data_IF_412519049320
#
_entry.id   IF_412519049320
#
_cell.length_a   1.000
_cell.length_b   1.000
_cell.length_c   1.000
_cell.angle_alpha   90.00
_cell.angle_beta   90.00
_cell.angle_gamma   90.00
#
_symmetry.space_group_name_H-M   'P 1'
#
loop_
_entity.id
_entity.type
_entity.pdbx_description
1 polymer ?
#
# COMPACT_ATOMS: atom_id res chain seq x y z
N UNK A 1 -50.14 8.33 58.12
CA UNK A 1 -49.05 8.66 58.35
C UNK A 1 -49.57 6.26 58.53
N UNK A 2 -48.92 6.18 57.89
CA UNK A 2 -48.77 4.56 57.40
C UNK A 2 -47.90 3.93 57.69
N UNK A 3 -47.39 2.99 58.36
CA UNK A 3 -46.26 2.52 58.79
C UNK A 3 -45.29 1.90 57.79
N UNK A 4 -44.08 2.19 57.67
CA UNK A 4 -43.15 1.48 56.33
C UNK A 4 -42.66 0.17 56.94
N UNK A 5 -43.42 -0.98 57.74
CA UNK A 5 -42.34 -1.69 58.08
C UNK A 5 -43.36 -3.27 58.16
N UNK A 6 -43.85 -3.97 56.56
CA UNK A 6 -44.68 -4.93 56.51
C UNK A 6 -44.66 -5.11 54.88
N UNK A 7 -43.28 -4.98 54.03
CA UNK A 7 -43.39 -5.10 53.08
C UNK A 7 -41.95 -6.15 52.71
N UNK A 8 -41.27 -6.58 53.78
CA UNK A 8 -39.76 -7.95 53.67
C UNK A 8 -40.46 -8.87 54.31
N UNK A 9 -41.20 -9.66 53.73
CA UNK A 9 -41.50 -11.18 54.00
C UNK A 9 -42.06 -12.14 53.12
N UNK A 10 -41.69 -11.95 52.05
CA UNK A 10 -42.76 -12.94 50.84
C UNK A 10 -41.69 -12.62 49.08
N UNK A 11 -40.74 -13.04 49.63
CA UNK A 11 -39.68 -13.62 48.24
C UNK A 11 -38.44 -14.44 48.30
N UNK A 12 -38.73 -15.42 49.83
CA UNK A 12 -37.60 -16.51 49.76
C UNK A 12 -37.72 -17.80 49.05
N UNK A 13 -37.91 -18.06 47.87
CA UNK A 13 -38.48 -19.03 47.26
C UNK A 13 -38.30 -19.24 45.73
N UNK A 14 -36.92 -19.62 45.37
CA UNK A 14 -36.76 -20.19 43.97
C UNK A 14 -36.41 -19.35 42.92
N UNK A 15 -34.73 -18.65 42.76
CA UNK A 15 -34.25 -18.56 41.63
C UNK A 15 -33.27 -19.97 41.45
N UNK A 16 -34.15 -21.00 40.45
CA UNK A 16 -33.50 -21.81 40.15
C UNK A 16 -32.61 -20.80 38.83
N UNK A 17 -31.48 -20.67 39.22
CA UNK A 17 -30.65 -20.10 37.99
C UNK A 17 -30.32 -20.92 36.35
N UNK A 18 -31.38 -20.50 35.90
CA UNK A 18 -31.11 -21.08 34.79
C UNK A 18 -29.92 -20.49 34.17
N UNK A 19 -28.76 -21.39 34.58
CA UNK A 19 -27.41 -20.82 33.56
C UNK A 19 -27.71 -21.41 32.43
N UNK A 20 -28.27 -20.41 31.50
CA UNK A 20 -28.59 -20.71 29.93
C UNK A 20 -26.76 -21.08 29.35
N UNK A 21 -26.17 -22.05 29.53
CA UNK A 21 -24.81 -22.56 28.98
C UNK A 21 -25.50 -22.35 27.54
N UNK A 22 -24.75 -20.97 26.91
CA UNK A 22 -24.89 -21.26 25.27
C UNK A 22 -24.02 -22.05 25.20
N UNK A 23 -23.91 -23.08 24.01
CA UNK A 23 -23.18 -24.07 23.77
C UNK A 23 -21.81 -22.84 23.47
N UNK A 24 -21.15 -22.69 24.07
CA UNK A 24 -19.63 -22.10 23.14
C UNK A 24 -19.30 -23.11 21.93
N UNK A 25 -20.23 -23.21 20.83
CA UNK A 25 -20.18 -23.73 19.47
C UNK A 25 -17.81 -23.17 19.45
N UNK A 26 -17.68 -24.41 19.92
CA UNK A 26 -15.72 -24.40 19.54
C UNK A 26 -16.00 -23.97 18.31
N UNK A 27 -15.73 -22.87 17.76
CA UNK A 27 -15.29 -22.61 16.30
C UNK A 27 -14.19 -23.44 16.31
N UNK A 28 -13.77 -23.76 15.08
CA UNK A 28 -12.77 -24.47 14.74
C UNK A 28 -11.63 -23.60 14.60
N UNK A 29 -10.51 -23.77 15.38
CA UNK A 29 -8.83 -23.41 14.81
C UNK A 29 -9.19 -22.51 13.47
N UNK A 30 -8.80 -21.66 12.36
CA UNK A 30 -8.02 -21.33 11.46
C UNK A 30 -6.87 -20.84 11.53
N UNK A 31 -6.02 -21.84 10.57
CA UNK A 31 -4.85 -21.48 10.55
C UNK A 31 -4.56 -20.76 8.77
N UNK A 32 -3.79 -19.96 9.19
CA UNK A 32 -3.35 -19.11 8.23
C UNK A 32 -1.92 -17.96 8.08
N UNK A 33 -1.59 -19.04 7.35
CA UNK A 33 -0.24 -18.61 6.46
C UNK A 33 0.00 -16.96 5.76
N UNK A 34 0.88 -16.30 6.02
CA UNK A 34 1.19 -15.11 5.40
C UNK A 34 2.46 -15.34 4.70
N UNK A 35 2.47 -15.39 3.47
CA UNK A 35 3.93 -14.77 3.02
C UNK A 35 4.03 -13.66 2.48
N UNK A 36 5.29 -12.57 2.52
CA UNK A 36 5.40 -11.21 2.14
C UNK A 36 6.37 -11.00 1.02
N UNK A 37 6.31 -9.57 0.29
CA UNK A 37 6.99 -9.39 -0.35
C UNK A 37 7.81 -8.41 0.27
N UNK A 38 7.99 -8.30 1.55
CA UNK A 38 8.65 -7.03 2.77
C UNK A 38 9.61 -8.35 3.55
N UNK A 39 10.68 -7.54 3.85
CA UNK A 39 12.07 -8.08 4.52
C UNK A 39 11.05 -8.36 6.07
N UNK A 40 11.83 -9.13 7.02
CA UNK A 40 11.44 -8.79 8.21
C UNK A 40 12.18 -7.32 9.22
N UNK A 41 11.27 -7.55 10.13
CA UNK A 41 11.84 -6.43 10.64
C UNK A 41 12.17 -5.01 10.10
N UNK A 42 11.52 -5.32 8.57
CA UNK A 42 12.31 -3.96 8.12
C UNK A 42 10.91 -2.47 8.09
N UNK A 43 11.55 -1.44 8.44
CA UNK A 43 10.66 -0.74 8.99
C UNK A 43 9.83 0.12 8.24
N UNK A 44 8.80 0.52 8.48
CA UNK A 44 6.94 0.45 7.63
C UNK A 44 6.54 -0.85 7.28
N UNK A 45 6.82 -1.37 6.14
CA UNK A 45 6.26 -2.63 5.42
C UNK A 45 6.44 -3.18 6.14
N UNK A 46 7.59 -4.02 6.68
CA UNK A 46 7.69 -5.75 7.08
C UNK A 46 7.23 -5.81 8.80
N UNK A 47 7.63 -4.17 9.40
CA UNK A 47 6.72 -4.01 10.60
C UNK A 47 4.91 -4.17 10.53
N UNK A 48 4.50 -3.37 9.62
CA UNK A 48 3.22 -3.61 9.15
C UNK A 48 2.59 -4.76 9.18
N UNK A 49 3.35 -5.43 8.46
CA UNK A 49 2.97 -6.52 8.04
C UNK A 49 3.26 -7.88 8.54
N UNK A 50 3.93 -8.01 9.82
CA UNK A 50 4.00 -8.68 11.16
C UNK A 50 2.76 -7.97 12.26
N UNK A 51 2.70 -6.97 12.16
CA UNK A 51 1.92 -6.11 12.90
C UNK A 51 0.21 -6.90 12.56
N UNK A 52 -0.06 -6.24 10.99
CA UNK A 52 -1.37 -7.03 10.61
C UNK A 52 -1.40 -8.68 11.12
N UNK A 53 -0.48 -9.53 10.87
CA UNK A 53 -0.58 -10.86 10.85
C UNK A 53 -0.97 -10.86 12.50
N UNK A 54 -0.20 -10.41 13.42
CA UNK A 54 -0.66 -10.95 14.65
C UNK A 54 -1.59 -10.00 15.15
N UNK A 55 -2.17 -8.90 14.68
CA UNK A 55 -3.87 -8.30 15.17
C UNK A 55 -4.40 -8.98 14.53
N UNK A 56 -4.69 -9.96 13.32
CA UNK A 56 -5.32 -10.94 13.16
C UNK A 56 -5.63 -11.83 14.48
N UNK A 57 -4.80 -12.36 15.00
CA UNK A 57 -4.83 -13.47 16.20
C UNK A 57 -5.03 -13.09 17.16
N UNK A 58 -5.19 -11.85 17.56
CA UNK A 58 -5.71 -11.23 18.46
C UNK A 58 -7.21 -10.65 18.67
N UNK A 59 -7.32 -10.14 17.32
CA UNK A 59 -8.87 -9.95 17.18
C UNK A 59 -9.87 -11.17 16.98
N UNK A 60 -9.51 -12.30 16.81
CA UNK A 60 -9.97 -13.47 16.52
C UNK A 60 -9.70 -14.41 17.96
N UNK A 61 -9.27 -13.69 19.14
CA UNK A 61 -9.36 -14.36 20.28
C UNK A 61 -8.48 -15.90 20.25
N UNK A 62 -7.32 -15.87 19.21
CA UNK A 62 -6.58 -16.98 18.84
C UNK A 62 -6.91 -18.09 17.80
N UNK A 63 -8.47 -17.81 17.34
CA UNK A 63 -9.42 -18.24 16.87
C UNK A 63 -8.29 -18.59 15.33
N UNK A 64 -8.31 -17.67 14.88
CA UNK A 64 -7.27 -17.29 13.56
C UNK A 64 -6.09 -17.31 13.89
N UNK A 65 -5.26 -18.48 13.93
CA UNK A 65 -3.76 -18.34 14.09
C UNK A 65 -2.97 -18.16 12.55
N UNK A 66 -2.26 -16.86 13.37
CA UNK A 66 -1.36 -16.70 11.79
C UNK A 66 0.07 -17.34 11.73
N UNK A 67 0.54 -17.52 10.54
CA UNK A 67 1.93 -17.48 10.86
C UNK A 67 2.75 -17.02 9.73
N UNK A 68 3.47 -16.26 9.99
CA UNK A 68 3.86 -14.86 9.32
C UNK A 68 5.52 -15.46 8.55
N UNK A 69 5.67 -15.20 7.46
CA UNK A 69 6.50 -15.36 6.64
C UNK A 69 7.09 -14.39 5.67
N UNK A 70 8.38 -13.66 6.11
CA UNK A 70 8.63 -12.27 5.29
C UNK A 70 9.26 -13.17 3.86
N UNK A 71 9.96 -11.94 3.22
CA UNK A 71 10.27 -12.09 1.72
C UNK A 71 11.73 -13.32 1.78
N UNK A 72 11.48 -14.52 1.22
CA UNK A 72 12.33 -15.12 1.01
C UNK A 72 12.61 -16.28 1.99
N UNK A 73 12.04 -16.40 3.47
CA UNK A 73 11.62 -17.24 4.19
C UNK A 73 10.98 -18.78 3.91
N UNK A 74 9.67 -18.19 2.87
CA UNK A 74 8.86 -19.57 2.57
C UNK A 74 8.97 -19.76 0.50
N UNK A 75 9.18 -18.26 0.16
CA UNK A 75 9.43 -18.15 -1.47
C UNK A 75 10.02 -16.85 -1.47
N UNK A 76 10.62 -16.35 -2.81
CA UNK A 76 10.23 -15.18 -3.65
C UNK A 76 10.11 -13.97 -3.45
N UNK A 77 10.14 -13.06 -3.08
CA UNK A 77 9.47 -12.23 -2.69
C UNK A 77 8.05 -11.57 -3.42
N UNK A 78 9.19 -11.98 -4.80
CA UNK A 78 7.28 -11.65 -6.13
C UNK A 78 6.78 -13.40 -6.69
N UNK A 79 7.55 -14.19 -5.73
CA UNK A 79 6.64 -15.41 -6.10
C UNK A 79 5.10 -15.57 -5.15
N UNK A 80 4.99 -14.84 -4.48
CA UNK A 80 3.69 -14.68 -2.63
C UNK A 80 2.77 -14.88 -4.12
N UNK A 81 2.14 -14.18 -4.65
CA UNK A 81 1.01 -14.51 -5.80
C UNK A 81 0.66 -15.49 -6.09
N UNK A 82 1.97 -16.45 -6.60
CA UNK A 82 1.29 -17.91 -7.11
C UNK A 82 1.17 -18.59 -6.13
N UNK A 83 2.43 -18.98 -4.98
CA UNK A 83 2.09 -19.38 -3.69
C UNK A 83 0.52 -19.42 -3.15
N UNK A 84 0.05 -18.33 -3.21
CA UNK A 84 -1.06 -17.90 -2.61
C UNK A 84 -2.32 -18.46 -3.56
N UNK A 85 -2.22 -17.84 -5.29
CA UNK A 85 -3.35 -18.96 -6.09
C UNK A 85 -2.85 -19.94 -6.11
N UNK A 86 -1.91 -20.60 -5.92
CA UNK A 86 -2.15 -22.40 -5.73
C UNK A 86 -2.85 -22.80 -4.32
N UNK A 87 -2.85 -21.88 -3.42
CA UNK A 87 -3.30 -22.80 -1.99
C UNK A 87 -2.66 -23.31 -1.21
N UNK A 88 -1.35 -22.84 -1.28
CA UNK A 88 -0.26 -23.38 -0.40
C UNK A 88 0.27 -22.39 0.69
N UNK A 89 -0.34 -21.11 0.72
CA UNK A 89 -0.76 -20.56 1.78
C UNK A 89 -1.84 -19.28 1.51
N UNK A 90 -2.50 -19.36 2.55
CA UNK A 90 -3.65 -18.48 2.62
C UNK A 90 -4.15 -17.06 2.14
N UNK A 91 -2.40 -16.38 2.85
CA UNK A 91 -2.29 -14.72 2.20
C UNK A 91 -1.00 -14.66 1.91
N UNK A 92 -0.96 -13.57 1.22
CA UNK A 92 0.42 -12.47 0.75
C UNK A 92 0.14 -10.86 1.15
N UNK A 93 1.01 -10.76 1.62
CA UNK A 93 1.31 -9.00 1.90
C UNK A 93 2.53 -8.60 1.44
N UNK A 94 1.46 -7.68 0.01
CA UNK A 94 2.73 -7.54 -1.05
C UNK A 94 2.36 -5.76 -1.48
N UNK A 95 2.04 -5.63 -3.17
CA UNK A 95 1.59 -4.21 -3.62
C UNK A 95 1.53 -5.05 -5.33
N UNK A 96 0.17 -5.36 -5.29
CA UNK A 96 -0.41 -5.83 -7.14
C UNK A 96 0.38 -5.07 -8.08
N UNK A 97 0.42 -4.02 -8.03
CA UNK A 97 0.94 -3.35 -9.29
C UNK A 97 2.60 -4.85 -10.05
N UNK A 98 2.97 -5.21 -8.98
CA UNK A 98 3.99 -5.93 -8.95
C UNK A 98 3.59 -7.12 -10.07
N UNK A 99 2.70 -7.69 -9.72
CA UNK A 99 1.89 -8.82 -10.92
C UNK A 99 1.14 -8.07 -12.20
N UNK A 100 1.63 -6.35 -12.97
CA UNK A 100 1.19 -6.06 -13.98
C UNK A 100 1.27 -6.76 -15.36
N UNK A 101 1.80 -7.82 -15.65
CA UNK A 101 2.07 -9.08 -16.08
C UNK A 101 1.04 -10.24 -16.27
N UNK A 102 0.55 -10.58 -15.14
CA UNK A 102 -0.91 -11.64 -15.18
C UNK A 102 -1.70 -10.80 -15.58
N UNK A 103 -1.85 -9.53 -15.27
CA UNK A 103 -3.01 -8.22 -16.03
C UNK A 103 -2.93 -7.31 -15.15
N UNK A 104 -2.78 -6.06 -16.56
CA UNK A 104 -2.26 -4.63 -16.27
C UNK A 104 -3.03 -4.01 -15.39
N UNK A 105 -4.31 -4.15 -15.53
CA UNK A 105 -5.42 -3.31 -14.47
C UNK A 105 -4.78 -3.80 -12.63
N UNK A 106 -4.01 -4.48 -12.48
CA UNK A 106 -3.74 -4.60 -10.81
C UNK A 106 -2.64 -3.22 -10.65
N UNK A 107 -2.19 -2.87 -11.26
CA UNK A 107 -1.19 -1.05 -11.39
C UNK A 107 -2.75 -0.21 -10.42
N UNK A 108 -3.63 -0.19 -10.92
CA UNK A 108 -4.58 0.80 -10.26
C UNK A 108 -5.39 0.35 -8.77
N UNK A 109 -4.77 -0.65 -8.19
CA UNK A 109 -5.21 -1.02 -6.92
C UNK A 109 -4.04 -0.51 -5.95
N UNK A 110 -2.85 -0.62 -6.56
CA UNK A 110 -1.77 -0.18 -6.27
C UNK A 110 -1.04 1.16 -5.63
N UNK A 111 -0.66 1.74 -7.55
CA UNK A 111 -0.68 3.31 -7.63
C UNK A 111 -0.38 3.32 -9.14
N UNK A 112 -0.82 4.45 -9.77
CA UNK A 112 -0.20 4.54 -11.32
C UNK A 112 0.14 5.95 -11.58
N UNK A 113 1.07 6.64 -12.56
CA UNK A 113 1.71 7.77 -12.57
C UNK A 113 0.41 8.68 -12.78
N UNK A 114 0.43 10.11 -12.13
CA UNK A 114 -0.61 11.05 -12.15
C UNK A 114 -1.86 10.82 -11.78
N UNK A 115 -2.21 10.06 -10.95
CA UNK A 115 -3.03 9.06 -10.40
C UNK A 115 -3.49 9.70 -8.77
N UNK A 116 -4.29 8.44 -8.09
CA UNK A 116 -4.67 9.49 -7.24
C UNK A 116 -3.74 9.30 -6.34
N UNK A 117 -4.03 10.52 -5.23
CA UNK A 117 -3.37 10.52 -3.89
C UNK A 117 -3.95 9.25 -2.94
N UNK A 118 -3.65 9.13 -2.13
CA UNK A 118 -3.68 8.36 -0.86
C UNK A 118 -5.42 8.39 -0.32
N UNK A 119 -5.41 9.23 0.17
CA UNK A 119 -6.98 10.23 0.01
C UNK A 119 -8.36 10.12 -0.95
N UNK A 120 -7.90 10.16 -2.03
CA UNK A 120 -8.71 9.99 -3.12
C UNK A 120 -8.73 9.02 -3.13
N UNK A 121 -7.87 8.05 -3.72
CA UNK A 121 -7.88 6.17 -3.82
C UNK A 121 -8.77 5.71 -2.65
N UNK A 122 -8.68 5.91 -1.22
CA UNK A 122 -9.56 5.17 -0.41
C UNK A 122 -10.78 5.80 -0.61
N UNK A 123 -11.39 7.04 -0.61
CA UNK A 123 -12.62 6.91 -1.56
C UNK A 123 -12.95 6.77 -2.19
N UNK A 124 -12.08 6.19 -3.17
CA UNK A 124 -12.92 5.34 -4.52
C UNK A 124 -12.92 4.35 -4.58
N UNK A 125 -11.82 3.21 -3.66
CA UNK A 125 -11.67 1.75 -3.37
C UNK A 125 -12.81 1.62 -2.38
N UNK A 126 -13.36 2.20 -1.23
CA UNK A 126 -14.45 2.10 -0.12
C UNK A 126 -15.64 2.20 -0.55
N UNK A 127 -15.39 3.13 -1.70
CA UNK A 127 -17.05 3.78 -1.51
C UNK A 127 -17.58 4.64 -3.11
N UNK A 128 -16.52 4.34 -3.94
CA UNK A 128 -16.67 4.68 -5.50
C UNK A 128 -16.74 3.46 -6.59
N UNK A 129 -16.81 2.05 -5.75
CA UNK A 129 -16.56 1.26 -5.99
C UNK A 129 -15.29 -0.09 -6.39
N UNK A 130 -14.33 0.80 -6.31
CA UNK A 130 -12.94 0.15 -6.74
C UNK A 130 -12.60 -0.95 -6.49
N UNK A 131 -13.39 -1.33 -4.81
CA UNK A 131 -12.75 -2.82 -4.23
C UNK A 131 -13.53 -3.72 -5.45
N UNK A 132 -15.15 -3.58 -5.99
CA UNK A 132 -15.34 -4.25 -6.58
C UNK A 132 -15.12 -4.61 -7.94
N UNK A 133 -14.49 -3.72 -8.80
CA UNK A 133 -13.49 -3.70 -9.98
C UNK A 133 -12.16 -4.09 -9.38
N UNK A 134 -11.58 -4.44 -8.30
CA UNK A 134 -10.29 -5.25 -7.67
C UNK A 134 -10.45 -6.45 -7.36
N UNK A 135 -11.93 -6.77 -6.94
CA UNK A 135 -12.09 -8.41 -7.06
C UNK A 135 -12.56 -8.91 -8.43
N UNK A 136 -13.30 -8.30 -9.40
CA UNK A 136 -13.47 -8.56 -10.73
C UNK A 136 -12.09 -9.34 -11.59
N UNK A 137 -11.11 -8.31 -11.44
CA UNK A 137 -10.11 -8.38 -11.80
C UNK A 137 -9.11 -9.28 -11.18
N UNK A 138 -9.20 -9.56 -9.42
CA UNK A 138 -8.24 -10.71 -8.70
C UNK A 138 -9.01 -12.19 -8.54
N UNK A 139 -10.26 -11.87 -9.39
CA UNK A 139 -11.01 -13.41 -9.12
C UNK A 139 -10.57 -14.33 -10.13
N UNK A 140 -10.24 -14.20 -11.18
CA UNK A 140 -9.76 -15.11 -11.98
C UNK A 140 -8.47 -15.87 -12.05
N UNK A 141 -7.82 -15.11 -11.40
CA UNK A 141 -6.40 -15.97 -10.47
C UNK A 141 -6.64 -16.91 -8.72
N UNK A 142 -7.87 -16.69 -8.96
CA UNK A 142 -8.16 -17.18 -7.29
C UNK A 142 -7.91 -16.22 -6.09
N UNK A 143 -7.96 -14.97 -6.64
CA UNK A 143 -7.13 -13.85 -5.40
C UNK A 143 -8.35 -13.21 -5.19
N UNK A 144 -8.29 -12.95 -3.54
CA UNK A 144 -9.19 -11.97 -3.54
C UNK A 144 -8.31 -11.35 -2.48
N UNK A 145 -8.35 -9.43 -3.00
CA UNK A 145 -7.15 -8.58 -2.36
C UNK A 145 -8.04 -7.51 -1.47
N UNK A 146 -7.27 -7.06 -0.56
CA UNK A 146 -7.85 -6.05 0.34
C UNK A 146 -6.99 -5.23 0.48
N UNK A 147 -7.22 -3.84 1.03
CA UNK A 147 -6.43 -2.76 1.49
C UNK A 147 -5.71 -3.38 2.57
N UNK A 148 -4.48 -2.85 2.78
CA UNK A 148 -3.64 -3.51 4.12
C UNK A 148 -2.44 -2.77 4.04
N UNK A 149 -2.24 -1.46 4.25
CA UNK A 149 -1.40 -0.51 4.44
C UNK A 149 -1.59 0.40 3.35
N UNK A 150 -0.82 1.52 3.31
CA UNK A 150 -0.33 2.79 2.49
C UNK A 150 1.18 3.61 2.44
N UNK A 151 1.78 3.94 1.58
CA UNK A 151 3.07 4.64 1.21
C UNK A 151 2.79 6.06 1.82
N UNK A 152 1.81 6.70 1.28
CA UNK A 152 1.83 7.92 1.20
C UNK A 152 1.81 8.30 -0.07
N UNK A 153 2.19 9.44 -0.63
CA UNK A 153 3.11 10.48 -1.94
C UNK A 153 4.41 9.90 -1.80
N UNK A 154 4.72 9.75 -2.87
CA UNK A 154 6.56 9.45 -2.70
C UNK A 154 7.31 10.16 -3.37
N UNK A 155 8.51 9.93 -3.43
CA UNK A 155 9.75 10.75 -3.71
C UNK A 155 9.91 10.36 -5.09
N UNK A 156 10.48 10.93 -6.22
CA UNK A 156 11.02 10.50 -7.50
C UNK A 156 11.75 9.91 -7.62
N UNK A 157 12.81 9.99 -6.51
CA UNK A 157 13.76 8.58 -6.22
C UNK A 157 14.97 9.17 -5.89
N UNK A 158 15.87 8.27 -6.07
CA UNK A 158 17.51 8.56 -5.66
C UNK A 158 18.37 8.83 -6.87
N UNK A 159 19.27 9.26 -7.18
CA UNK A 159 19.61 9.44 -8.47
C UNK A 159 22.05 9.75 -8.26
N UNK A 160 22.73 9.35 -8.65
CA UNK A 160 23.90 8.82 -8.84
C UNK A 160 24.47 10.28 -9.47
N UNK A 161 23.76 11.12 -10.24
CA UNK A 161 23.49 11.99 -11.09
C UNK A 161 22.83 13.34 -10.96
N UNK A 162 23.25 14.33 -11.39
CA UNK A 162 21.87 15.71 -11.47
C UNK A 162 20.72 15.25 -12.50
N UNK A 163 19.56 15.69 -12.66
CA UNK A 163 18.54 15.29 -13.51
C UNK A 163 18.13 16.94 -13.75
N UNK A 164 19.10 17.67 -14.87
CA UNK A 164 18.36 19.12 -15.02
C UNK A 164 17.57 18.74 -16.47
N UNK A 165 17.29 17.88 -17.12
CA UNK A 165 16.32 18.00 -18.16
C UNK A 165 15.84 16.98 -18.19
N UNK A 166 14.89 16.29 -19.33
CA UNK A 166 14.32 15.02 -19.92
C UNK A 166 15.62 14.09 -20.70
N UNK A 167 16.45 14.64 -21.27
CA UNK A 167 17.48 13.96 -21.91
C UNK A 167 18.70 13.31 -20.89
N UNK A 168 18.32 14.16 -19.11
CA UNK A 168 19.63 13.23 -18.83
C UNK A 168 18.74 11.62 -18.51
N UNK A 169 17.37 11.52 -18.74
CA UNK A 169 16.90 10.27 -18.44
C UNK A 169 17.07 9.18 -19.75
N UNK A 170 17.91 9.33 -20.47
CA UNK A 170 18.30 8.85 -21.89
C UNK A 170 19.21 7.84 -21.05
N UNK A 171 19.02 6.44 -21.63
CA UNK A 171 20.15 5.42 -21.14
C UNK A 171 20.10 5.68 -19.62
N UNK A 172 19.25 6.08 -18.95
CA UNK A 172 19.50 5.67 -17.43
C UNK A 172 18.83 4.72 -16.96
N UNK A 173 20.17 3.55 -15.53
CA UNK A 173 19.21 2.22 -15.64
C UNK A 173 18.78 2.64 -14.22
N UNK A 174 16.96 2.58 -14.16
CA UNK A 174 16.27 2.99 -12.58
C UNK A 174 16.02 1.73 -12.29
N UNK A 175 15.73 1.22 -11.23
CA UNK A 175 14.86 0.51 -10.66
C UNK A 175 13.29 1.61 -9.99
N UNK A 176 12.73 0.95 -11.02
CA UNK A 176 11.09 1.86 -10.76
C UNK A 176 10.02 0.76 -11.76
N UNK A 177 9.48 -0.05 -10.48
CA UNK A 177 8.23 -0.88 -10.61
C UNK A 177 6.81 0.00 -11.46
N UNK A 178 6.01 -1.04 -12.04
CA UNK A 178 4.72 -0.52 -12.48
C UNK A 178 4.93 0.55 -13.80
N UNK A 179 4.25 1.29 -13.57
CA UNK A 179 3.31 2.01 -14.95
C UNK A 179 4.88 3.32 -14.78
N UNK A 180 5.46 3.42 -13.75
CA UNK A 180 6.54 4.33 -13.68
C UNK A 180 7.71 4.16 -14.52
N UNK A 181 7.98 2.84 -14.74
CA UNK A 181 8.53 2.02 -15.28
C UNK A 181 8.65 2.21 -16.65
N UNK A 182 7.58 1.73 -17.15
CA UNK A 182 7.27 2.02 -18.24
C UNK A 182 7.14 3.45 -19.04
N UNK A 183 6.71 4.57 -18.10
CA UNK A 183 7.02 6.01 -18.63
C UNK A 183 8.01 6.41 -19.09
N UNK A 184 8.98 5.91 -17.94
CA UNK A 184 10.78 6.09 -17.94
C UNK A 184 11.29 5.53 -19.61
N UNK A 185 10.80 4.22 -19.98
CA UNK A 185 11.02 3.57 -21.35
C UNK A 185 10.49 4.41 -22.32
N UNK A 186 9.48 4.82 -22.17
CA UNK A 186 9.33 5.94 -23.18
C UNK A 186 10.15 7.33 -23.70
N UNK A 187 10.38 7.66 -22.64
CA UNK A 187 11.81 8.61 -22.66
C UNK A 187 13.02 8.43 -22.65
N UNK A 188 13.40 6.67 -22.90
CA UNK A 188 15.18 6.58 -23.04
C UNK A 188 15.26 6.04 -22.04
N UNK A 189 14.76 5.80 -21.07
CA UNK A 189 14.90 5.06 -19.77
C UNK A 189 15.35 3.40 -19.99
N UNK A 190 16.15 2.93 -18.89
CA UNK A 190 15.66 1.20 -18.84
C UNK A 190 15.60 1.01 -17.53
N UNK A 191 14.45 1.25 -17.64
CA UNK A 191 14.15 0.81 -16.26
C UNK A 191 14.10 -0.81 -15.62
N UNK A 192 14.11 -1.26 -14.59
CA UNK A 192 14.17 -2.74 -13.86
C UNK A 192 13.46 -2.51 -12.90
N UNK A 193 12.44 -3.89 -12.70
CA UNK A 193 12.23 -4.57 -10.97
C UNK A 193 12.97 -5.13 -10.27
N UNK A 194 13.22 -4.19 -9.45
CA UNK A 194 13.71 -5.43 -8.38
C UNK A 194 13.41 -5.61 -7.05
N UNK A 195 12.99 -6.50 -6.50
CA UNK A 195 12.84 -6.82 -4.93
C UNK A 195 13.65 -5.46 -3.75
N UNK A 196 12.79 -5.71 -3.09
CA UNK A 196 13.21 -4.83 -1.92
C UNK A 196 15.12 -5.28 -1.17
N UNK A 197 15.12 -6.25 -1.45
CA UNK A 197 16.45 -6.76 -0.81
C UNK A 197 17.62 -6.84 -1.67
N UNK A 198 17.64 -6.59 -3.04
CA UNK A 198 18.79 -6.44 -3.94
C UNK A 198 18.37 -4.56 -4.27
N UNK A 199 17.80 -3.59 -3.88
CA UNK A 199 18.24 -2.36 -4.72
C UNK A 199 19.11 -2.12 -3.77
N UNK A 200 19.52 -1.71 -2.86
CA UNK A 200 20.73 -1.50 -2.25
C UNK A 200 22.35 -1.84 -2.67
N UNK A 201 22.45 -2.94 -2.79
CA UNK A 201 23.34 -3.92 -3.83
C UNK A 201 23.65 -3.27 -4.68
N UNK A 202 22.38 -3.47 -5.66
CA UNK A 202 22.62 -2.49 -7.56
C UNK A 202 22.68 -1.33 -7.66
N UNK A 203 22.16 -0.61 -6.36
CA UNK A 203 22.95 0.71 -6.76
C UNK A 203 24.35 1.05 -6.26
N UNK A 204 24.65 0.56 -4.82
CA UNK A 204 25.96 0.71 -4.55
C UNK A 204 26.84 -0.13 -5.65
N UNK A 205 26.20 -0.91 -6.56
CA UNK A 205 27.82 -1.85 -7.37
C UNK A 205 27.39 -0.80 -9.06
N UNK A 206 26.63 0.22 -8.82
CA UNK A 206 26.34 0.92 -10.21
C UNK A 206 25.63 -0.07 -11.45
N UNK A 207 25.16 -1.02 -11.22
CA UNK A 207 24.53 -2.17 -11.96
C UNK A 207 23.06 -1.08 -12.28
N UNK A 208 22.84 0.00 -11.20
CA UNK A 208 21.49 0.60 -11.74
C UNK A 208 22.02 2.14 -10.91
N UNK A 209 22.07 3.40 -12.02
CA UNK A 209 21.99 4.19 -11.68
C UNK A 209 21.53 4.78 -10.87
N UNK A 210 19.92 4.96 -11.01
CA UNK A 210 19.17 5.56 -9.66
C UNK A 210 18.13 4.17 -9.30
N UNK A 211 17.55 4.84 -8.53
CA UNK A 211 16.23 3.50 -7.63
C UNK A 211 14.72 4.87 -7.13
N UNK A 212 13.85 4.68 -7.12
CA UNK A 212 12.65 4.85 -6.54
C UNK A 212 12.64 3.86 -5.16
N UNK A 213 11.84 4.34 -4.10
CA UNK A 213 11.45 3.14 -3.01
C UNK A 213 10.25 3.52 -2.14
N UNK A 214 10.27 4.34 -1.70
CA UNK A 214 8.78 4.66 -0.87
C UNK A 214 9.08 6.75 -0.75
N UNK A 215 9.28 6.86 0.86
CA UNK A 215 9.45 8.05 1.49
C UNK A 215 10.69 8.03 2.16
N UNK A 216 11.12 9.40 2.88
CA UNK A 216 12.71 9.34 3.36
C UNK A 216 12.32 8.56 4.59
N UNK A 217 11.33 8.00 5.46
CA UNK A 217 11.20 7.66 6.49
C UNK A 217 11.71 5.48 6.12
N UNK A 218 11.19 5.43 4.96
CA UNK A 218 11.43 3.79 4.46
C UNK A 218 12.52 3.96 3.84
N UNK A 219 13.66 4.75 3.46
CA UNK A 219 14.16 4.88 2.25
C UNK A 219 15.60 5.32 3.47
N UNK A 220 15.26 6.07 4.44
CA UNK A 220 16.25 6.16 5.35
C UNK A 220 16.84 4.70 5.30
N UNK A 221 15.97 3.66 6.15
CA UNK A 221 16.58 2.30 6.38
C UNK A 221 17.01 1.42 5.46
N UNK A 222 16.51 1.57 4.01
CA UNK A 222 17.06 1.10 3.03
C UNK A 222 18.62 1.78 2.83
N UNK A 223 19.22 2.95 3.48
CA UNK A 223 20.27 3.40 3.60
C UNK A 223 20.98 3.74 2.19
N UNK A 224 19.25 4.52 1.59
CA UNK A 224 20.04 4.95 -0.02
C UNK A 224 20.72 6.08 -0.71
N UNK A 225 20.77 7.03 1.02
CA UNK A 225 21.91 8.29 0.98
C UNK A 225 22.88 7.62 0.92
N UNK A 226 23.54 6.65 1.45
CA UNK A 226 25.29 5.29 1.39
C UNK A 226 25.28 5.73 -0.23
N UNK A 227 24.44 5.62 -1.21
CA UNK A 227 24.55 5.03 -2.32
C UNK A 227 24.40 6.45 -3.31
N UNK A 228 23.21 7.26 -3.52
CA UNK A 228 22.80 8.34 -3.73
C UNK A 228 23.01 9.58 -3.19
N UNK A 229 23.68 10.45 -3.93
CA UNK A 229 23.28 11.79 -3.13
C UNK A 229 22.56 12.47 -3.46
N UNK A 230 21.84 12.54 -4.76
CA UNK A 230 20.41 12.80 -5.24
C UNK A 230 19.54 12.88 -4.91
N UNK A 231 18.35 13.45 -4.43
CA UNK A 231 16.67 12.44 -3.64
C UNK A 231 15.70 13.67 -4.42
N UNK A 232 15.19 13.29 -5.25
CA UNK A 232 14.13 14.02 -6.35
C UNK A 232 13.07 14.05 -5.80
N UNK A 233 12.06 15.03 -5.73
CA UNK A 233 10.67 15.34 -5.59
C UNK A 233 9.86 16.01 -7.18
N UNK A 234 8.88 16.20 -6.60
CA UNK A 234 7.67 15.18 -6.56
C UNK A 234 7.54 13.68 -7.02
N UNK A 235 7.33 12.62 -6.40
CA UNK A 235 7.06 11.36 -7.54
C UNK A 235 5.92 11.31 -7.98
N UNK A 236 6.40 11.23 -9.41
CA UNK A 236 5.07 11.54 -10.71
C UNK A 236 4.53 9.82 -10.48
N UNK A 237 4.97 8.94 -10.47
CA UNK A 237 4.98 7.15 -10.27
C UNK A 237 3.63 6.78 -9.61
N UNK A 238 3.94 7.42 -8.34
CA UNK A 238 3.12 6.91 -6.89
C UNK A 238 2.64 7.77 -6.32
N UNK A 239 1.80 8.83 -6.59
CA UNK A 239 1.43 9.96 -5.83
C UNK A 239 0.45 9.63 -4.76
N UNK A 240 0.28 7.76 -4.39
CA UNK A 240 -0.54 7.13 -3.43
C UNK A 240 -0.12 5.91 -3.70
N UNK A 241 1.03 5.26 -3.04
CA UNK A 241 1.05 4.15 -2.81
C UNK A 241 -0.12 3.13 -1.79
N UNK A 242 -0.72 2.30 -2.27
CA UNK A 242 -1.96 1.11 -1.58
C UNK A 242 -0.90 -0.39 -1.52
N UNK A 243 -1.04 -0.62 -0.61
CA UNK A 243 -0.39 -2.48 0.02
C UNK A 243 -1.65 -3.44 -0.17
N UNK A 244 -1.76 -4.78 -0.29
CA UNK A 244 -2.78 -5.19 -0.08
C UNK A 244 -2.49 -6.78 0.85
N UNK A 245 -3.47 -7.02 1.34
CA UNK A 245 -3.63 -8.55 1.55
C UNK A 245 -4.70 -8.78 0.57
N UNK A 246 -3.47 -9.96 -0.35
CA UNK A 246 -3.97 -10.89 -1.12
C UNK A 246 -4.20 -12.40 -0.36
N UNK A 247 -5.83 -12.72 -0.44
CA UNK A 247 -6.04 -14.20 -0.34
C UNK A 247 -6.39 -15.01 -1.31
N UNK A 248 -6.11 -16.47 -1.06
CA UNK A 248 -6.58 -17.20 -1.56
C UNK A 248 -8.34 -17.27 -1.69
N UNK A 249 -9.16 -17.02 -2.61
CA UNK A 249 -10.12 -16.89 -2.66
C UNK A 249 -11.17 -17.89 -2.39
N UNK A 250 -10.79 -19.32 -2.37
CA UNK A 250 -11.56 -20.62 -1.96
C UNK A 250 -11.63 -20.27 -0.70
N UNK A 251 -10.42 -20.46 0.26
CA UNK A 251 -9.88 -20.21 1.25
C UNK A 251 -11.14 -18.79 2.31
N UNK A 252 -10.85 -17.91 1.42
CA UNK A 252 -11.37 -16.37 1.94
C UNK A 252 -13.08 -17.00 1.95
N UNK A 253 -13.40 -17.31 0.72
CA UNK A 253 -14.93 -18.01 0.94
C UNK A 253 -15.53 -18.73 2.17
N UNK A 254 -14.31 -19.95 2.04
CA UNK A 254 -14.66 -20.98 3.06
C UNK A 254 -14.66 -20.29 4.47
N UNK A 255 -14.76 -18.82 5.33
CA UNK A 255 -14.44 -18.76 6.13
C UNK A 255 -16.23 -18.47 6.73
N UNK A 256 -16.53 -18.22 8.11
CA UNK A 256 -17.50 -17.40 8.31
C UNK A 256 -17.53 -16.02 8.60
N UNK A 257 -18.89 -15.69 7.88
CA UNK A 257 -18.84 -14.37 7.86
C UNK A 257 -18.26 -13.09 9.21
N UNK A 258 -18.02 -14.09 10.31
CA UNK A 258 -17.12 -13.07 11.46
C UNK A 258 -15.52 -13.30 11.08
N UNK A 259 -14.78 -14.56 10.61
CA UNK A 259 -13.60 -14.87 10.26
C UNK A 259 -13.55 -13.65 9.02
N UNK A 260 -14.24 -13.39 8.42
CA UNK A 260 -14.32 -12.63 7.07
C UNK A 260 -14.10 -11.07 7.63
N UNK A 261 -15.29 -10.67 8.66
CA UNK A 261 -14.95 -9.09 9.41
C UNK A 261 -13.63 -8.89 10.15
N UNK A 262 -13.44 -9.88 10.60
CA UNK A 262 -12.10 -9.99 11.32
C UNK A 262 -10.77 -9.61 10.56
N UNK A 263 -10.69 -10.25 9.70
CA UNK A 263 -9.81 -9.39 8.90
C UNK A 263 -9.69 -8.53 8.05
N UNK A 264 -10.76 -8.10 7.97
CA UNK A 264 -11.19 -6.68 7.05
C UNK A 264 -11.23 -5.84 8.02
N UNK A 265 -11.06 -5.67 9.57
CA UNK A 265 -11.12 -4.63 10.06
C UNK A 265 -9.19 -4.65 10.24
N UNK A 266 -8.83 -5.71 10.59
CA UNK A 266 -7.42 -5.63 11.05
C UNK A 266 -6.48 -5.19 9.57
N UNK A 267 -7.34 -5.34 8.11
CA UNK A 267 -6.92 -4.65 7.07
C UNK A 267 -6.84 -3.50 7.48
N UNK A 268 -8.46 -2.90 7.56
CA UNK A 268 -8.67 -1.46 6.95
C UNK A 268 -7.97 -0.55 8.83
N UNK A 269 -7.63 -1.03 9.77
CA UNK A 269 -6.74 -0.60 11.19
C UNK A 269 -5.39 -0.56 10.55
N UNK A 270 -4.75 -1.56 10.15
CA UNK A 270 -3.33 -1.57 9.54
C UNK A 270 -2.89 -0.24 8.23
N UNK A 271 -4.24 -0.38 7.48
CA UNK A 271 -4.15 0.74 6.60
C UNK A 271 -4.03 1.96 6.66
N UNK A 272 -4.90 2.44 7.90
CA UNK A 272 -4.97 3.78 8.12
C UNK A 272 -3.78 3.86 8.91
N UNK A 273 -2.91 3.15 9.97
CA UNK A 273 -1.82 3.06 10.90
C UNK A 273 -0.65 3.22 9.79
N UNK A 274 -0.34 2.41 8.97
CA UNK A 274 0.71 2.85 7.98
C UNK A 274 0.96 3.87 7.57
N UNK A 275 -0.33 4.52 6.91
CA UNK A 275 -0.41 5.63 6.64
C UNK A 275 0.05 6.93 7.61
N UNK A 276 -0.76 6.86 8.86
CA UNK A 276 0.21 7.82 9.84
C UNK A 276 1.46 7.45 10.30
N UNK A 277 1.87 6.40 10.30
CA UNK A 277 3.30 6.18 10.38
C UNK A 277 4.38 6.95 9.49
N UNK A 278 4.19 6.95 7.92
CA UNK A 278 4.68 7.63 7.21
C UNK A 278 4.97 9.17 6.92
N UNK A 279 3.41 9.75 7.27
CA UNK A 279 3.13 10.76 7.01
C UNK A 279 3.58 11.37 8.60
N UNK A 280 3.77 10.58 9.86
CA UNK A 280 4.59 11.38 11.16
C UNK A 280 5.79 11.34 11.05
N UNK A 281 6.35 10.53 9.95
CA UNK A 281 8.01 9.87 10.44
C UNK A 281 9.10 10.88 8.82
N UNK A 282 8.22 10.51 7.85
CA UNK A 282 8.67 11.36 6.94
C UNK A 282 9.46 12.45 6.90
N UNK A 283 8.98 13.59 7.30
CA UNK A 283 9.72 14.99 7.69
C UNK A 283 10.82 14.97 8.57
N UNK A 284 10.89 14.06 9.67
CA UNK A 284 11.90 13.97 10.85
C UNK A 284 13.16 13.28 9.75
N UNK A 285 12.72 11.79 9.27
CA UNK A 285 13.83 11.37 8.67
C UNK A 285 14.56 12.23 7.38
N UNK A 286 13.72 12.94 6.76
CA UNK A 286 14.35 13.90 5.55
C UNK A 286 15.57 14.93 5.85
N UNK A 287 14.42 15.31 7.33
CA UNK A 287 15.73 16.40 7.62
C UNK A 287 17.02 15.82 8.35
N UNK A 288 16.67 14.60 8.74
CA UNK A 288 18.38 13.84 9.03
C UNK A 288 18.97 13.40 8.19
N UNK A 289 18.44 13.27 6.93
CA UNK A 289 18.86 12.73 5.81
C UNK A 289 19.93 13.59 5.54
N UNK A 290 19.47 15.13 5.28
CA UNK A 290 19.82 16.09 4.56
C UNK A 290 21.14 16.76 5.86
N UNK A 291 20.74 16.84 7.03
CA UNK A 291 22.10 17.75 8.14
C UNK A 291 22.86 16.26 8.33
N UNK A 292 22.95 14.96 8.40
CA UNK A 292 23.59 14.25 8.95
C UNK A 292 24.07 13.19 7.80
N UNK A 293 23.65 13.07 6.43
CA UNK A 293 24.06 12.19 5.42
C UNK A 293 24.75 13.25 4.42
N UNK A 294 24.21 14.84 4.20
CA UNK A 294 24.37 15.89 3.07
C UNK A 294 23.53 15.18 1.63
N UNK A 295 22.49 14.87 2.22
CA UNK A 295 21.68 14.77 0.94
C UNK A 295 21.15 15.76 0.42
N UNK A 296 20.73 15.98 -0.65
CA UNK A 296 20.49 17.00 -1.54
C UNK A 296 19.49 16.47 -2.06
N UNK A 297 18.19 17.17 -1.55
CA UNK A 297 16.70 17.17 -2.14
C UNK A 297 16.99 18.44 -3.63
N UNK A 298 16.20 17.73 -3.95
CA UNK A 298 16.40 18.69 -5.86
C UNK A 298 14.53 17.96 -5.93
N UNK A 299 13.83 19.30 -6.38
CA UNK A 299 12.66 19.58 -7.29
C UNK A 299 12.96 19.29 -8.76
N UNK A 300 12.21 18.34 -9.15
CA UNK A 300 12.02 18.15 -10.63
C UNK A 300 11.69 19.26 -11.58
N UNK A 301 12.34 20.06 -12.50
CA UNK A 301 11.78 20.95 -13.51
C UNK A 301 10.57 20.90 -14.10
N UNK A 302 9.94 21.77 -14.11
CA UNK A 302 8.67 21.62 -14.85
C UNK A 302 8.76 20.88 -16.38
N UNK A 303 9.77 21.45 -17.18
CA UNK A 303 10.22 20.43 -18.23
C UNK A 303 10.21 19.12 -18.31
N UNK A 304 11.00 18.41 -16.95
CA UNK A 304 11.19 17.28 -16.54
C UNK A 304 9.67 16.42 -16.64
N UNK A 305 9.18 17.30 -15.52
CA UNK A 305 7.45 16.43 -15.01
C UNK A 305 6.85 16.69 -16.48
N UNK A 306 6.61 17.45 -17.40
CA UNK A 306 5.76 17.41 -18.22
C UNK A 306 6.16 16.52 -19.67
N UNK A 307 7.53 16.28 -19.90
CA UNK A 307 7.79 15.08 -20.53
C UNK A 307 7.30 13.45 -19.52
N UNK A 308 7.30 13.39 -18.38
CA UNK A 308 6.94 12.32 -17.54
C UNK A 308 5.38 12.48 -17.68
N UNK A 309 4.70 13.61 -18.00
CA UNK A 309 3.16 13.46 -18.18
C UNK A 309 2.66 13.29 -19.71
N UNK A 310 3.39 13.41 -20.29
CA UNK A 310 4.07 13.00 -22.01
C UNK A 310 3.70 11.62 -22.30
N UNK A 311 4.57 11.03 -21.89
CA UNK A 311 5.56 9.21 -21.50
C UNK A 311 4.13 8.52 -20.85
N UNK A 312 3.47 9.52 -19.98
CA UNK A 312 2.21 8.59 -19.35
C UNK A 312 1.21 8.38 -19.87
N UNK A 313 0.96 9.50 -21.02
CA UNK A 313 -0.49 9.80 -22.21
C UNK A 313 -0.09 8.35 -23.05
N UNK A 314 0.68 7.94 -22.85
CA UNK A 314 0.79 7.04 -24.40
C UNK A 314 1.06 5.79 -23.37
N UNK A 315 0.96 5.83 -22.02
CA UNK A 315 1.58 4.40 -21.83
C UNK A 315 -0.09 4.21 -20.97
N UNK A 316 -0.67 4.94 -20.64
CA UNK A 316 -1.75 4.76 -20.00
C UNK A 316 -3.24 4.69 -21.23
N UNK A 317 -2.90 4.84 -22.20
CA UNK A 317 -4.00 4.70 -23.57
C UNK A 317 -3.60 3.15 -23.87
N UNK A 318 -2.01 2.57 -23.87
CA UNK A 318 -1.96 1.05 -24.06
C UNK A 318 -2.15 0.49 -23.02
N UNK A 319 -2.08 0.55 -21.89
CA UNK A 319 -3.02 0.03 -20.70
C UNK A 319 -4.14 -0.33 -20.82
N UNK A 320 -5.23 1.02 -21.12
CA UNK A 320 -6.78 0.90 -20.99
C UNK A 320 -7.45 -0.09 -21.91
N UNK A 321 -6.03 0.22 -23.59
CA UNK A 321 -6.78 -0.93 -24.83
C UNK A 321 -6.21 -2.79 -24.47
N UNK A 322 -5.74 -2.71 -23.19
CA UNK A 322 -5.50 -4.11 -22.75
C UNK A 322 -6.61 -5.16 -22.81
N UNK A 323 -7.68 -4.60 -22.39
CA UNK A 323 -8.59 -5.60 -22.33
C UNK A 323 -10.43 -4.57 -21.99
N UNK A 324 -11.18 -5.20 -22.19
CA UNK A 324 -12.43 -4.16 -21.99
C UNK A 324 -12.20 -4.39 -20.31
N UNK A 325 -12.01 -5.04 -19.48
CA UNK A 325 -12.29 -4.72 -18.24
C UNK A 325 -11.37 -3.77 -17.39
N UNK A 326 -9.76 -4.07 -18.51
CA UNK A 326 -8.57 -2.81 -18.03
C UNK A 326 -9.16 -1.54 -18.48
N UNK A 327 -9.62 -0.99 -19.82
CA UNK A 327 -10.58 -0.25 -19.97
C UNK A 327 -11.55 0.43 -19.16
N UNK A 328 -12.69 -0.51 -18.51
CA UNK A 328 -13.47 -0.21 -18.08
C UNK A 328 -12.57 0.42 -16.35
N UNK A 329 -11.40 -0.18 -16.11
CA UNK A 329 -10.87 0.56 -14.22
C UNK A 329 -10.43 1.53 -14.57
N UNK A 330 -9.65 1.73 -16.04
CA UNK A 330 -9.08 2.84 -16.07
C UNK A 330 -10.29 4.12 -16.28
N UNK A 331 -10.99 3.45 -16.78
CA UNK A 331 -12.64 5.32 -17.46
C UNK A 331 -12.90 5.85 -15.91
N UNK A 332 -13.25 4.31 -15.46
CA UNK A 332 -13.70 4.78 -13.89
C UNK A 332 -13.20 5.06 -13.02
N UNK A 333 -11.81 4.94 -12.81
CA UNK A 333 -10.80 5.27 -11.94
C UNK A 333 -10.39 6.96 -12.07
N UNK A 334 -10.06 7.41 -13.59
CA UNK A 334 -9.87 8.93 -14.35
C UNK A 334 -10.97 9.54 -13.95
N UNK A 335 -12.24 8.78 -14.21
CA UNK A 335 -13.32 9.65 -13.96
C UNK A 335 -14.06 10.50 -12.71
N UNK A 336 -13.82 9.21 -11.31
CA UNK A 336 -13.73 9.51 -10.17
C UNK A 336 -12.35 10.22 -9.79
N UNK A 337 -11.08 9.98 -9.86
CA UNK A 337 -9.84 11.19 -9.84
C UNK A 337 -10.55 12.74 -10.51
N UNK A 338 -11.22 12.82 -11.66
CA UNK A 338 -11.61 14.03 -11.99
C UNK A 338 -12.82 14.72 -10.68
N UNK A 339 -13.51 14.01 -10.39
CA UNK A 339 -14.30 14.68 -9.33
C UNK A 339 -13.78 14.64 -7.85
N UNK A 340 -13.21 13.64 -7.16
CA UNK A 340 -12.51 13.38 -6.04
C UNK A 340 -10.99 14.40 -5.71
N UNK A 341 -10.30 14.94 -6.66
CA UNK A 341 -9.53 15.28 -7.16
C UNK A 341 -9.94 16.56 -7.43
N UNK A 342 -10.77 17.19 -7.60
CA UNK A 342 -11.52 18.43 -8.03
C UNK A 342 -11.91 18.92 -6.47
N UNK A 343 -12.81 18.23 -5.91
CA UNK A 343 -13.00 18.78 -4.51
C UNK A 343 -11.27 18.62 -3.67
N UNK A 344 -10.03 17.69 -3.45
CA UNK A 344 -9.36 18.00 -2.53
C UNK A 344 -8.46 19.61 -2.77
N UNK A 345 -8.64 19.57 -4.43
CA UNK A 345 -7.62 20.83 -4.95
C UNK A 345 -8.16 22.12 -3.98
N UNK A 346 -9.39 22.18 -3.66
CA UNK A 346 -10.47 23.23 -2.76
C UNK A 346 -10.25 22.98 -1.48
N UNK A 347 -10.52 22.12 -1.49
CA UNK A 347 -10.36 21.13 0.23
C UNK A 347 -8.99 21.37 1.14
N UNK A 348 -8.71 20.43 1.18
CA UNK A 348 -7.40 19.77 1.67
C UNK A 348 -6.12 20.77 0.87
N UNK A 349 -6.05 20.31 0.04
CA UNK A 349 -4.69 21.09 -1.02
C UNK A 349 -4.75 22.93 -0.83
N UNK A 350 -6.40 23.43 -1.21
CA UNK A 350 -6.49 24.68 -1.26
C UNK A 350 -6.48 25.18 0.40
N UNK A 351 -6.74 24.54 1.50
CA UNK A 351 -6.33 25.16 3.01
C UNK A 351 -4.39 25.04 3.27
N UNK A 352 -4.11 23.70 2.85
CA UNK A 352 -2.79 23.75 2.88
C UNK A 352 -2.04 24.29 2.40
N UNK A 353 -2.41 24.73 1.34
CA UNK A 353 -1.05 26.16 -0.04
C UNK A 353 -1.29 27.56 1.42
N UNK A 354 -2.72 27.44 1.81
CA UNK A 354 -2.69 28.82 2.58
C UNK A 354 -1.78 28.45 4.01
N UNK A 355 -2.44 27.33 4.45
CA UNK A 355 -1.31 27.56 5.90
C UNK A 355 0.21 27.65 5.59
N UNK A 356 0.33 26.73 4.66
CA UNK A 356 1.93 26.97 4.51
C UNK A 356 2.66 28.20 4.17
N UNK A 357 2.09 29.21 3.39
CA UNK A 357 2.27 30.37 2.69
C UNK A 357 2.15 31.28 4.13
N UNK A 358 1.80 31.19 4.86
CA UNK A 358 1.36 31.82 5.87
C UNK A 358 2.44 31.48 7.27
N UNK A 359 2.59 30.47 7.50
CA UNK A 359 3.33 29.93 8.59
C UNK A 359 4.99 29.62 7.83
N UNK A 360 5.15 30.06 6.34
CA UNK A 360 6.67 29.50 6.62
C UNK A 360 6.65 28.10 5.90
N UNK A 361 5.97 27.02 6.27
CA UNK A 361 5.88 25.79 6.29
C UNK A 361 6.11 25.43 4.46
N UNK A 362 6.60 24.68 3.75
CA UNK A 362 7.25 24.21 2.99
C UNK A 362 9.04 24.35 2.71
N UNK A 363 9.83 23.62 1.61
CA UNK A 363 10.86 24.09 0.91
C UNK A 363 11.00 24.59 -0.44
#
# INVERSE_FOLDING_TARGET
MIERRQFISAVAGGTAGYTLSMPALAQSRVDMNIVSSWPRDFPGFGTSAQRHAARITELSEGRIVTTYYAAGERVGPFDVFDEVASGNSQAYNSADYYWKGKHPAFVYFTSVPFGMTNLEWNAWVGVKGGQDLWDEVAAPFGIKSIPCGATGSQMGGWFNKEINSADDLKGLKMRMPGLGGDVLSKLGASPVALPPGQIYENLVAGTIDATEWAGPYNDYFMKLYEAAKYYYYPGFHEPGGSLCLGLNKSWWEGLSAIDQQIILAACKEEHARTYEDVIANNGAYLDRMVRDHGVEVRGFSNDVYDKFYEGWQAVAEETRQHSELTRRVHDTYFADLKELGGWTAIGEIGYSNQRNRLMGLGR
#
